data_IF_725240859204
#
_entry.id   IF_725240859204
#
_cell.length_a   1.000
_cell.length_b   1.000
_cell.length_c   1.000
_cell.angle_alpha   90.00
_cell.angle_beta   90.00
_cell.angle_gamma   90.00
#
_symmetry.space_group_name_H-M   'P 1'
#
loop_
_entity.id
_entity.type
_entity.pdbx_description
1 polymer ?
#
# COMPACT_ATOMS: atom_id res chain seq x y z
N UNK A 1 -32.90 -83.07 14.06
CA UNK A 1 -32.14 -82.37 15.25
C UNK A 1 -30.67 -81.99 14.54
N UNK A 2 -30.40 -80.60 14.97
CA UNK A 2 -28.93 -80.12 14.65
C UNK A 2 -28.18 -80.29 13.02
N UNK A 3 -28.03 -79.34 12.50
CA UNK A 3 -27.57 -78.15 12.91
C UNK A 3 -27.25 -77.29 11.93
N UNK A 4 -26.67 -75.89 12.20
CA UNK A 4 -26.94 -74.39 11.80
C UNK A 4 -25.92 -74.09 10.68
N UNK A 5 -27.30 -73.74 9.57
CA UNK A 5 -26.04 -72.78 8.32
C UNK A 5 -25.60 -71.12 9.09
N UNK A 6 -24.06 -71.27 9.23
CA UNK A 6 -23.54 -70.34 9.41
C UNK A 6 -23.48 -69.18 8.37
N UNK A 7 -24.20 -68.02 8.86
CA UNK A 7 -24.14 -67.20 8.27
C UNK A 7 -22.78 -66.43 7.54
N UNK A 8 -22.17 -66.80 6.44
CA UNK A 8 -20.76 -65.85 5.83
C UNK A 8 -21.03 -64.33 6.03
N UNK A 9 -20.58 -63.70 6.95
CA UNK A 9 -20.26 -62.30 7.24
C UNK A 9 -19.32 -62.03 6.20
N UNK A 10 -19.66 -60.99 5.05
CA UNK A 10 -18.86 -60.81 4.05
C UNK A 10 -17.76 -59.17 4.92
N UNK A 11 -16.47 -59.59 5.52
CA UNK A 11 -15.78 -58.85 5.70
C UNK A 11 -15.41 -57.59 4.90
N UNK A 12 -15.88 -56.20 5.19
CA UNK A 12 -15.97 -55.40 3.97
C UNK A 12 -14.04 -54.13 4.10
N UNK A 13 -13.14 -54.41 3.99
CA UNK A 13 -12.09 -53.89 4.74
C UNK A 13 -12.15 -52.88 4.44
N UNK A 14 -12.64 -51.79 3.73
CA UNK A 14 -12.61 -50.38 2.47
C UNK A 14 -12.77 -48.89 3.36
N UNK A 15 -13.51 -49.23 4.49
CA UNK A 15 -13.97 -47.79 5.64
C UNK A 15 -12.63 -47.31 6.51
N UNK A 16 -11.30 -47.98 6.45
CA UNK A 16 -10.01 -47.19 7.19
C UNK A 16 -9.20 -46.50 6.13
N UNK A 17 -9.33 -46.75 5.40
CA UNK A 17 -8.13 -46.43 4.24
C UNK A 17 -7.85 -44.77 3.75
N UNK A 18 -9.72 -44.46 3.74
CA UNK A 18 -10.11 -42.97 3.45
C UNK A 18 -9.34 -41.52 4.03
N UNK A 19 -9.39 -41.99 5.48
CA UNK A 19 -8.57 -41.08 6.10
C UNK A 19 -7.40 -41.07 6.13
N UNK A 20 -6.67 -41.77 6.09
CA UNK A 20 -4.80 -41.71 5.96
C UNK A 20 -4.51 -41.52 4.60
N UNK A 21 -5.04 -41.92 3.76
CA UNK A 21 -4.46 -41.67 2.25
C UNK A 21 -4.87 -40.73 2.18
N UNK A 22 -5.74 -39.64 2.28
CA UNK A 22 -6.03 -38.23 2.17
C UNK A 22 -4.96 -37.11 2.70
N UNK A 23 -4.42 -37.87 3.71
CA UNK A 23 -3.70 -37.43 4.67
C UNK A 23 -1.84 -37.44 4.14
N UNK A 24 -1.82 -38.88 3.63
CA UNK A 24 -0.68 -39.28 2.43
C UNK A 24 -0.85 -38.34 1.77
N UNK A 25 -1.84 -38.08 0.66
CA UNK A 25 -1.95 -37.53 -0.67
C UNK A 25 -1.36 -35.87 -0.62
N UNK A 26 -1.80 -35.62 0.98
CA UNK A 26 -1.56 -33.95 0.83
C UNK A 26 0.27 -33.98 1.50
N UNK A 27 0.58 -35.09 1.90
CA UNK A 27 1.95 -35.08 1.66
C UNK A 27 2.48 -36.05 0.87
N UNK A 28 2.28 -35.58 0.13
CA UNK A 28 3.59 -35.88 -1.33
C UNK A 28 5.07 -35.20 -1.27
N UNK A 29 5.71 -36.12 -1.46
CA UNK A 29 6.86 -35.17 -1.87
C UNK A 29 7.26 -33.84 -2.48
N UNK A 30 5.97 -33.90 -3.59
CA UNK A 30 6.06 -32.50 -4.07
C UNK A 30 5.45 -31.21 -3.54
N UNK A 31 4.49 -31.44 -2.59
CA UNK A 31 3.97 -30.40 -1.69
C UNK A 31 4.78 -30.12 -0.91
N UNK A 32 5.70 -31.27 0.15
CA UNK A 32 6.60 -30.83 0.76
C UNK A 32 7.87 -30.45 0.57
N UNK A 33 8.07 -30.16 -0.81
CA UNK A 33 8.98 -29.52 -2.03
C UNK A 33 8.55 -27.87 -1.86
N UNK A 34 7.10 -27.93 -2.45
CA UNK A 34 6.60 -26.56 -2.45
C UNK A 34 6.46 -26.08 -1.59
N UNK A 35 6.05 -26.54 -0.27
CA UNK A 35 5.73 -25.82 0.68
C UNK A 35 7.07 -25.06 1.54
N UNK A 36 7.86 -25.92 1.88
CA UNK A 36 9.60 -25.64 1.66
C UNK A 36 10.31 -24.59 0.77
N UNK A 37 9.75 -24.32 -0.57
CA UNK A 37 10.25 -23.13 -1.75
C UNK A 37 9.42 -22.33 -1.03
N UNK A 38 8.03 -22.19 -0.41
CA UNK A 38 7.17 -21.28 -0.48
C UNK A 38 7.87 -20.61 1.07
N UNK A 39 8.39 -21.57 1.78
CA UNK A 39 8.70 -20.74 3.70
C UNK A 39 10.10 -20.58 2.98
N UNK A 40 11.14 -21.35 1.82
CA UNK A 40 12.26 -20.01 1.61
C UNK A 40 12.01 -19.20 0.83
N UNK A 41 11.08 -18.70 0.03
CA UNK A 41 10.63 -17.29 -0.51
C UNK A 41 9.75 -16.70 0.65
N UNK A 42 9.17 -16.47 1.12
CA UNK A 42 8.67 -15.96 2.13
C UNK A 42 9.64 -15.59 3.35
N UNK A 43 10.82 -16.35 3.74
CA UNK A 43 11.56 -16.53 4.39
C UNK A 43 12.74 -15.06 4.02
N UNK A 44 12.89 -15.43 2.86
CA UNK A 44 13.85 -14.72 1.88
C UNK A 44 13.29 -13.17 1.41
N UNK A 45 11.87 -13.10 1.41
CA UNK A 45 11.11 -11.46 1.08
C UNK A 45 11.18 -11.03 2.34
N UNK A 46 10.56 -11.87 3.41
CA UNK A 46 11.24 -11.22 4.91
C UNK A 46 12.73 -10.82 5.42
N UNK A 47 12.99 -11.00 5.23
CA UNK A 47 14.76 -11.12 5.25
C UNK A 47 15.41 -9.47 4.64
N UNK A 48 15.10 -9.83 2.93
CA UNK A 48 15.03 -8.84 2.55
C UNK A 48 14.10 -7.57 2.71
N UNK A 49 13.09 -7.88 2.93
CA UNK A 49 12.40 -6.48 3.89
C UNK A 49 12.78 -5.77 5.19
N UNK A 50 13.29 -7.04 6.28
CA UNK A 50 13.81 -6.55 7.40
C UNK A 50 15.35 -6.11 7.45
N UNK A 51 16.33 -6.25 6.13
CA UNK A 51 17.16 -5.73 5.80
C UNK A 51 17.03 -4.53 4.92
N UNK A 52 15.73 -4.31 4.99
CA UNK A 52 15.92 -3.32 3.73
C UNK A 52 15.61 -1.89 4.61
N UNK A 53 15.10 -2.04 6.06
CA UNK A 53 14.92 -0.60 6.87
C UNK A 53 16.16 -0.40 8.21
N UNK A 54 17.57 -0.67 7.41
CA UNK A 54 18.87 0.13 7.81
C UNK A 54 18.13 1.60 7.45
N UNK A 55 16.96 2.56 8.07
CA UNK A 55 17.14 3.86 7.71
C UNK A 55 18.31 4.08 8.03
N UNK A 56 18.73 4.99 6.82
CA UNK A 56 20.07 6.24 7.05
C UNK A 56 19.49 6.92 7.62
N UNK A 57 20.62 7.41 8.38
CA UNK A 57 20.36 8.43 9.36
C UNK A 57 19.83 9.72 8.11
N UNK A 58 19.18 10.00 7.74
CA UNK A 58 18.37 10.70 6.90
C UNK A 58 18.73 12.32 7.92
N UNK A 59 19.70 13.23 6.72
CA UNK A 59 19.72 14.66 7.73
C UNK A 59 17.94 15.11 7.56
N UNK A 60 17.22 15.12 8.50
CA UNK A 60 15.86 15.19 8.98
C UNK A 60 15.96 17.17 9.02
N UNK A 61 15.45 16.70 7.63
CA UNK A 61 15.36 18.09 6.80
C UNK A 61 14.05 18.71 7.83
N UNK A 62 14.31 20.35 8.01
CA UNK A 62 12.78 20.60 8.56
C UNK A 62 12.09 20.85 8.27
N UNK A 63 11.05 20.28 8.93
CA UNK A 63 9.18 20.49 8.85
C UNK A 63 9.13 21.33 7.63
N UNK A 64 8.52 21.35 6.37
CA UNK A 64 7.95 21.93 5.72
C UNK A 64 6.21 21.73 5.78
N UNK A 65 5.98 22.92 5.80
CA UNK A 65 4.21 23.51 6.37
C UNK A 65 3.86 24.30 5.49
N UNK A 66 3.35 24.35 4.30
CA UNK A 66 3.49 25.13 3.17
C UNK A 66 2.14 24.23 1.86
N UNK A 67 1.13 25.01 1.87
CA UNK A 67 0.43 24.95 0.64
C UNK A 67 1.00 25.14 -0.65
N UNK A 68 1.16 24.49 -2.14
CA UNK A 68 1.68 24.67 -3.02
C UNK A 68 1.13 24.79 -4.43
N UNK A 69 1.54 25.27 -5.03
CA UNK A 69 0.57 25.50 -6.64
C UNK A 69 1.43 23.66 -7.23
N UNK A 70 1.08 23.89 -8.29
CA UNK A 70 1.96 22.01 -9.39
C UNK A 70 2.87 23.00 -9.62
N UNK A 71 3.19 24.02 -10.27
CA UNK A 71 4.66 24.57 -10.64
C UNK A 71 5.38 24.72 -9.48
N UNK A 72 5.22 25.17 -7.82
CA UNK A 72 5.90 25.02 -6.93
C UNK A 72 6.75 23.76 -6.50
N UNK A 73 5.41 22.56 -6.26
CA UNK A 73 5.61 21.18 -6.32
C UNK A 73 6.68 20.52 -7.07
N UNK A 74 6.56 20.66 -8.42
CA UNK A 74 7.47 20.27 -9.45
C UNK A 74 9.55 20.81 -9.15
N UNK A 75 9.43 21.66 -7.98
CA UNK A 75 10.48 21.93 -7.43
C UNK A 75 11.48 20.74 -6.56
N UNK A 76 11.03 20.10 -6.20
CA UNK A 76 10.66 18.84 -4.90
C UNK A 76 10.99 17.31 -5.46
N UNK A 77 11.76 17.28 -6.63
CA UNK A 77 11.56 15.79 -6.88
C UNK A 77 12.33 14.87 -6.69
N UNK A 78 13.26 15.80 -5.60
CA UNK A 78 14.92 15.38 -5.32
C UNK A 78 16.20 15.25 -6.09
N UNK A 79 16.05 16.24 -6.73
CA UNK A 79 17.50 16.93 -7.62
C UNK A 79 18.07 17.87 -6.92
N UNK A 80 17.47 18.98 -6.47
CA UNK A 80 18.11 19.80 -5.44
C UNK A 80 18.52 19.60 -4.76
N UNK A 81 19.42 20.42 -4.12
CA UNK A 81 20.84 20.41 -2.92
C UNK A 81 20.47 19.73 -1.79
N UNK A 82 18.88 20.22 -1.37
CA UNK A 82 18.47 19.30 -0.47
C UNK A 82 17.80 18.02 -0.41
N UNK A 83 17.50 17.83 -1.55
CA UNK A 83 16.98 16.83 -2.10
C UNK A 83 15.93 16.07 -1.80
N UNK A 84 15.13 16.95 -1.46
CA UNK A 84 13.52 16.53 -0.79
C UNK A 84 12.72 16.45 -1.92
N UNK A 85 11.37 14.91 -1.63
CA UNK A 85 11.05 14.43 -2.36
C UNK A 85 9.64 14.72 -1.99
N UNK A 86 8.83 15.59 -2.44
CA UNK A 86 7.57 15.90 -2.55
C UNK A 86 6.27 15.37 -3.30
N UNK A 87 5.10 14.47 -2.62
CA UNK A 87 4.27 13.94 -3.94
C UNK A 87 2.75 14.44 -3.31
N UNK A 88 2.07 14.88 -4.17
CA UNK A 88 0.70 15.19 -3.94
C UNK A 88 0.04 13.64 -4.06
N UNK A 89 -1.01 13.15 -3.32
CA UNK A 89 -1.97 12.23 -3.76
C UNK A 89 -3.64 13.04 -2.95
N UNK A 90 -4.58 13.15 -3.64
CA UNK A 90 -5.46 13.66 -3.43
C UNK A 90 -5.79 14.81 -3.12
N UNK A 91 -5.25 15.81 -3.43
CA UNK A 91 -4.76 17.11 -3.38
C UNK A 91 -4.12 17.36 -1.89
N UNK A 92 -3.35 16.25 -1.52
CA UNK A 92 -2.83 16.40 -0.16
C UNK A 92 -1.18 16.53 -0.52
N UNK A 93 -0.27 17.09 0.21
CA UNK A 93 1.28 16.92 -0.11
C UNK A 93 2.13 16.18 0.58
N UNK A 94 2.63 15.29 0.20
CA UNK A 94 3.48 14.46 1.76
C UNK A 94 5.41 14.95 1.31
N UNK A 95 5.44 14.60 2.23
CA UNK A 95 6.95 14.66 2.34
C UNK A 95 7.50 13.27 2.22
N UNK A 96 7.80 12.81 1.03
CA UNK A 96 8.07 11.36 0.63
C UNK A 96 9.87 11.01 0.78
N UNK A 97 10.63 12.03 1.54
CA UNK A 97 11.88 12.49 1.06
C UNK A 97 12.81 11.03 1.52
N UNK A 98 12.32 10.56 2.57
CA UNK A 98 12.28 8.93 3.43
C UNK A 98 12.29 8.10 2.75
N UNK A 99 11.00 7.81 1.77
CA UNK A 99 11.29 7.33 0.30
C UNK A 99 11.98 7.40 -1.23
N UNK A 100 13.09 8.76 -0.56
CA UNK A 100 13.84 9.03 -1.82
C UNK A 100 13.98 7.81 -2.92
N UNK A 101 14.31 6.45 -2.34
CA UNK A 101 14.87 5.66 -2.97
C UNK A 101 13.91 5.01 -4.14
N UNK A 102 12.49 5.30 -4.14
CA UNK A 102 11.47 5.11 -4.56
C UNK A 102 10.65 6.33 -5.46
N UNK A 103 10.92 7.51 -4.93
CA UNK A 103 10.03 8.54 -5.46
C UNK A 103 11.01 9.51 -5.82
N UNK A 104 12.57 9.41 -5.83
CA UNK A 104 13.47 10.32 -5.88
C UNK A 104 14.16 9.43 -7.37
N UNK A 105 14.79 10.63 -8.15
CA UNK A 105 15.66 10.21 -9.17
C UNK A 105 16.42 8.98 -9.68
N UNK A 106 15.91 8.38 -10.85
CA UNK A 106 16.07 6.61 -10.39
C UNK A 106 15.26 5.70 -10.10
N UNK A 107 14.60 5.72 -8.77
CA UNK A 107 13.66 5.12 -8.53
C UNK A 107 12.31 4.50 -9.24
N UNK A 108 11.90 3.38 -8.94
CA UNK A 108 10.47 2.98 -9.91
C UNK A 108 10.04 4.07 -9.62
N UNK A 109 9.35 5.00 -8.50
CA UNK A 109 8.24 5.58 -8.61
C UNK A 109 8.35 7.00 -8.80
N UNK A 110 9.72 6.92 -9.55
CA UNK A 110 10.13 8.51 -9.86
C UNK A 110 9.63 9.64 -10.57
N UNK A 111 8.42 9.05 -11.48
CA UNK A 111 7.09 9.92 -12.11
C UNK A 111 6.37 10.54 -11.05
N UNK A 112 6.52 10.27 -9.44
CA UNK A 112 5.50 10.80 -8.34
C UNK A 112 6.31 11.87 -7.99
N UNK A 113 7.34 12.02 -8.20
CA UNK A 113 8.32 12.73 -7.13
C UNK A 113 7.86 14.45 -7.99
N UNK A 114 7.83 15.23 -7.17
CA UNK A 114 7.64 16.53 -7.27
C UNK A 114 5.81 17.26 -8.22
N UNK A 115 5.47 15.82 -7.82
CA UNK A 115 4.12 15.96 -8.95
C UNK A 115 2.71 15.28 -8.23
N UNK A 116 1.60 15.83 -8.71
CA UNK A 116 0.43 14.49 -8.30
C UNK A 116 0.55 13.18 -8.85
N UNK A 117 0.49 12.37 -8.08
CA UNK A 117 0.39 10.91 -8.16
C UNK A 117 -1.40 10.79 -8.08
N UNK A 118 -2.03 11.14 -7.74
CA UNK A 118 -3.65 10.92 -7.66
C UNK A 118 -4.11 9.60 -8.88
N UNK A 119 -4.27 10.24 -10.26
CA UNK A 119 -4.45 9.37 -11.72
C UNK A 119 -3.66 8.30 -11.05
N UNK A 120 -2.50 8.26 -11.30
CA UNK A 120 -2.08 7.64 -11.24
C UNK A 120 -1.90 6.33 -10.28
N UNK A 121 -2.29 6.74 -9.15
CA UNK A 121 -2.83 5.65 -8.42
C UNK A 121 -4.12 5.36 -8.15
N UNK A 122 -4.93 6.04 -8.73
CA UNK A 122 -6.16 5.88 -8.79
C UNK A 122 -6.09 4.48 -10.10
N UNK A 123 -5.27 4.69 -11.50
CA UNK A 123 -5.49 3.83 -12.55
C UNK A 123 -4.26 2.72 -12.63
N UNK A 124 -3.51 2.27 -10.89
CA UNK A 124 -2.29 1.50 -11.34
C UNK A 124 -1.65 1.87 -11.89
N UNK A 125 -1.18 2.84 -12.52
CA UNK A 125 -0.02 3.28 -13.44
C UNK A 125 0.61 4.27 -13.07
N UNK A 126 2.42 4.03 -13.04
CA UNK A 126 3.15 5.14 -12.84
C UNK A 126 3.47 5.58 -13.77
N UNK A 127 2.88 6.51 -14.11
CA UNK A 127 2.43 7.71 -14.95
C UNK A 127 1.47 9.47 -14.35
N UNK A 128 2.44 10.40 -14.20
CA UNK A 128 1.63 11.42 -13.82
C UNK A 128 1.37 12.35 -15.12
N UNK A 129 0.37 13.61 -14.71
CA UNK A 129 0.23 14.86 -15.21
C UNK A 129 1.08 15.53 -15.79
N UNK A 130 1.91 15.73 -16.68
CA UNK A 130 2.96 16.78 -16.74
C UNK A 130 2.42 18.11 -16.95
N UNK A 131 0.84 18.08 -17.24
CA UNK A 131 0.17 19.47 -18.15
C UNK A 131 -0.55 20.71 -16.96
N UNK A 132 -0.33 19.79 -15.75
CA UNK A 132 -0.78 21.05 -15.06
C UNK A 132 -1.38 20.24 -13.57
N UNK A 133 -2.56 21.24 -12.98
CA UNK A 133 -3.20 20.82 -11.92
C UNK A 133 -4.81 19.30 -12.37
N UNK A 134 -4.53 18.26 -12.14
CA UNK A 134 -5.07 17.19 -12.56
C UNK A 134 -6.87 17.25 -11.86
N UNK A 135 -8.04 17.17 -12.44
CA UNK A 135 -9.28 17.49 -11.97
C UNK A 135 -9.42 15.96 -12.15
N UNK A 136 -9.43 15.75 -10.86
CA UNK A 136 -9.78 14.17 -11.03
C UNK A 136 -11.74 13.88 -10.88
N UNK A 137 -12.62 14.70 -11.41
CA UNK A 137 -14.11 14.43 -11.43
C UNK A 137 -14.28 13.25 -12.51
N UNK A 138 -13.28 12.75 -13.47
CA UNK A 138 -13.36 12.36 -14.54
C UNK A 138 -13.34 10.59 -13.85
N UNK A 139 -13.01 10.42 -12.71
CA UNK A 139 -12.88 9.13 -12.38
C UNK A 139 -14.14 8.09 -11.81
N UNK A 140 -14.07 7.57 -11.44
CA UNK A 140 -15.14 6.50 -11.03
C UNK A 140 -14.82 5.86 -9.56
N UNK A 141 -16.47 5.31 -9.34
CA UNK A 141 -16.27 5.36 -7.81
C UNK A 141 -15.03 4.74 -7.01
N UNK A 142 -14.67 3.61 -8.15
CA UNK A 142 -13.55 2.22 -7.80
C UNK A 142 -12.91 3.18 -7.50
N UNK A 143 -12.02 3.77 -8.80
CA UNK A 143 -10.85 4.83 -8.88
C UNK A 143 -10.78 5.64 -7.68
N UNK A 144 -11.75 6.48 -7.24
CA UNK A 144 -11.87 7.19 -6.43
C UNK A 144 -11.40 6.72 -4.76
N UNK A 145 -12.28 5.22 -4.86
CA UNK A 145 -12.30 4.96 -3.58
C UNK A 145 -10.64 4.55 -3.23
N UNK A 146 -9.75 3.79 -4.29
CA UNK A 146 -8.56 3.70 -4.67
C UNK A 146 -7.15 4.68 -4.51
N UNK A 147 -7.69 5.88 -4.25
CA UNK A 147 -7.23 7.12 -4.40
C UNK A 147 -6.96 7.62 -3.05
N UNK A 148 -8.79 7.18 -1.80
CA UNK A 148 -8.76 7.54 -0.79
C UNK A 148 -7.51 6.78 0.03
N UNK A 149 -8.02 5.01 -0.02
CA UNK A 149 -7.01 4.38 0.83
C UNK A 149 -5.71 4.72 0.35
N UNK A 150 -4.88 5.31 -0.66
CA UNK A 150 -3.50 5.52 -1.37
C UNK A 150 -3.52 6.80 -0.26
N UNK A 151 -4.47 8.04 -0.01
CA UNK A 151 -4.13 8.58 0.62
C UNK A 151 -4.14 8.74 2.17
N UNK A 152 -4.61 7.40 2.52
CA UNK A 152 -4.33 7.05 4.42
C UNK A 152 -3.36 6.44 4.50
N UNK A 153 -3.14 5.82 3.29
CA UNK A 153 -1.44 4.89 3.82
C UNK A 153 -0.31 6.36 3.61
N UNK A 154 -0.84 7.03 2.84
CA UNK A 154 0.51 8.22 2.91
C UNK A 154 0.57 8.92 4.16
N UNK A 155 -0.52 9.13 4.58
CA UNK A 155 -0.71 9.97 6.03
C UNK A 155 -0.39 9.13 7.13
N UNK A 156 -0.38 7.79 7.05
CA UNK A 156 0.22 6.78 8.32
C UNK A 156 1.27 7.47 8.10
N UNK A 157 2.46 7.01 6.71
CA UNK A 157 3.99 6.76 6.39
C UNK A 157 4.47 7.90 6.21
N UNK A 158 4.04 9.30 6.09
CA UNK A 158 4.73 10.49 5.31
C UNK A 158 4.29 12.11 5.77
N UNK A 159 5.09 12.83 6.51
CA UNK A 159 4.75 13.95 7.28
C UNK A 159 4.00 14.61 5.81
N UNK A 160 2.56 15.29 6.64
CA UNK A 160 1.77 16.38 6.08
C UNK A 160 1.96 17.03 5.66
N UNK A 161 2.48 18.27 4.36
CA UNK A 161 3.18 19.48 4.40
C UNK A 161 2.08 20.39 4.07
N UNK A 162 0.83 20.37 3.50
CA UNK A 162 0.29 21.00 3.01
C UNK A 162 -1.29 20.53 1.55
N UNK A 163 -1.25 21.82 1.13
CA UNK A 163 -2.21 21.15 0.04
C UNK A 163 -1.85 21.77 -1.13
N UNK A 164 -2.16 21.11 -1.88
CA UNK A 164 -1.82 21.03 -4.12
C UNK A 164 -3.24 21.91 -4.01
N UNK A 165 -3.21 23.58 -4.14
CA UNK A 165 -3.70 24.18 -4.75
C UNK A 165 -4.47 24.18 -6.43
N UNK A 166 -5.68 24.37 -6.34
CA UNK A 166 -6.72 24.36 -7.58
C UNK A 166 -6.27 25.63 -8.25
N UNK A 167 -6.24 25.92 -9.69
CA UNK A 167 -5.84 27.01 -10.36
C UNK A 167 -6.71 28.13 -9.79
N UNK A 168 -6.24 29.00 -9.30
CA UNK A 168 -7.11 30.13 -9.01
C UNK A 168 -7.76 30.18 -7.31
N UNK A 169 -7.41 29.11 -6.42
CA UNK A 169 -6.84 29.01 -4.80
C UNK A 169 -6.01 29.76 -4.77
N UNK A 170 -6.88 30.50 -3.50
CA UNK A 170 -5.59 31.54 -2.65
C UNK A 170 -5.25 30.75 -1.30
N UNK A 171 -3.71 30.74 -0.65
CA UNK A 171 -3.88 30.07 -0.31
C UNK A 171 -3.78 30.02 1.25
N UNK A 172 -4.65 29.03 1.39
CA UNK A 172 -5.49 29.10 2.98
C UNK A 172 -4.05 29.07 4.17
N UNK A 173 -3.81 30.25 4.94
CA UNK A 173 -2.86 30.41 6.30
C UNK A 173 -3.78 29.42 7.14
N UNK A 174 -3.30 27.94 7.46
CA UNK A 174 -3.83 26.98 7.92
C UNK A 174 -2.74 27.41 9.61
N UNK A 175 -3.85 27.19 11.25
CA UNK A 175 -3.04 27.46 12.12
C UNK A 175 -3.77 26.05 12.39
N UNK A 176 -1.91 25.76 13.33
CA UNK A 176 -1.02 24.57 13.86
C UNK A 176 -2.30 23.88 14.00
N UNK A 177 -3.91 24.09 14.66
CA UNK A 177 -4.37 23.36 15.14
C UNK A 177 -5.64 23.15 14.23
N UNK A 178 -5.90 23.17 13.09
CA UNK A 178 -6.63 22.97 12.24
C UNK A 178 -6.13 21.71 11.38
N UNK A 179 -5.12 21.37 11.45
CA UNK A 179 -4.12 20.03 10.56
C UNK A 179 -4.87 18.95 11.34
N UNK A 180 -4.43 18.87 12.80
CA UNK A 180 -5.06 17.37 13.97
C UNK A 180 -6.47 17.42 13.34
N UNK A 181 -7.14 18.59 13.48
CA UNK A 181 -8.32 18.18 13.23
C UNK A 181 -8.82 17.63 12.30
N UNK A 182 -8.15 17.82 10.93
CA UNK A 182 -8.76 17.18 9.66
C UNK A 182 -7.72 15.63 10.07
N UNK A 183 -6.78 15.35 10.24
CA UNK A 183 -6.34 13.83 11.27
C UNK A 183 -7.29 12.99 11.87
N UNK A 184 -7.63 13.66 12.70
CA UNK A 184 -8.79 13.16 13.74
C UNK A 184 -10.11 12.77 13.00
N UNK A 185 -10.81 13.66 12.11
CA UNK A 185 -12.14 13.44 11.60
C UNK A 185 -12.07 11.92 10.55
N UNK A 186 -10.95 11.97 9.89
CA UNK A 186 -11.21 10.23 9.27
C UNK A 186 -11.18 9.28 9.62
N UNK A 187 -10.67 8.72 11.28
CA UNK A 187 -10.61 7.53 12.03
C UNK A 187 -11.60 7.77 12.97
N UNK A 188 -13.07 7.84 12.62
CA UNK A 188 -13.92 7.01 13.00
C UNK A 188 -15.24 6.39 12.38
N UNK A 189 -15.10 4.87 12.45
CA UNK A 189 -15.61 4.03 11.83
C UNK A 189 -17.25 4.66 11.95
N UNK A 190 -18.01 4.65 10.82
CA UNK A 190 -19.22 4.84 11.41
C UNK A 190 -20.43 3.68 12.22
N UNK A 191 -20.37 3.25 13.32
CA UNK A 191 -21.20 2.53 13.97
C UNK A 191 -22.50 2.64 12.90
N UNK A 192 -22.84 2.45 12.35
CA UNK A 192 -23.93 1.68 12.17
C UNK A 192 -24.67 1.12 13.00
N UNK A 193 -25.83 1.63 13.94
CA UNK A 193 -26.90 1.28 14.92
C UNK A 193 -27.69 0.19 14.34
N UNK A 194 -27.65 -0.93 14.72
CA UNK A 194 -28.71 -1.92 14.90
C UNK A 194 -30.05 -1.35 15.79
#
# INVERSE_FOLDING_TARGET
>A
MSSASETKAEDNPSASYSFFDEIISIYSPVNLLLTAIIFVLIYKIYRKFTKGHAESPAVELPRLRKDMTVAELRQYDGTQSDGRVLVAVNGWIFDVTRGRRFYGPGGPYAAFGGKDASRGLATFSVTSSDKGYDDLSDLNSMEMESVKEWEAQFREKYELVGRLLKPGEEPTNYSDEELEETDNSASSPDKKNE
#
